data_IF_042137962752
#
_entry.id   IF_042137962752
#
_cell.length_a   1.000
_cell.length_b   1.000
_cell.length_c   1.000
_cell.angle_alpha   90.00
_cell.angle_beta   90.00
_cell.angle_gamma   90.00
#
_symmetry.space_group_name_H-M   'P 1'
#
loop_
_entity.id
_entity.type
_entity.pdbx_description
1 polymer ?
#
# COMPACT_ATOMS: atom_id res chain seq x y z
N UNK A 1 -16.07 -9.68 23.57
CA UNK A 1 -17.45 -9.81 23.71
C UNK A 1 -18.83 -10.90 23.98
N UNK A 2 -18.01 -11.80 24.28
CA UNK A 2 -18.89 -12.53 25.09
C UNK A 2 -19.01 -12.71 26.87
N UNK A 3 -18.27 -11.49 26.82
CA UNK A 3 -18.31 -11.52 28.61
C UNK A 3 -19.11 -10.37 28.59
N UNK A 4 -19.25 -8.94 27.53
CA UNK A 4 -20.34 -7.65 28.17
C UNK A 4 -21.37 -7.82 26.92
N UNK A 5 -21.55 -8.82 26.02
CA UNK A 5 -22.75 -8.79 25.45
C UNK A 5 -22.39 -7.58 24.43
N UNK A 6 -21.23 -6.88 24.03
CA UNK A 6 -21.17 -5.63 23.23
C UNK A 6 -21.41 -6.02 21.90
N UNK A 7 -22.26 -5.52 20.91
CA UNK A 7 -22.23 -5.39 19.08
C UNK A 7 -20.99 -5.34 19.23
N UNK A 8 -20.87 -6.40 18.19
CA UNK A 8 -19.43 -6.91 17.48
C UNK A 8 -20.10 -7.06 15.97
N UNK A 9 -19.53 -6.35 15.31
CA UNK A 9 -19.30 -6.59 13.15
C UNK A 9 -18.20 -7.31 13.10
N UNK A 10 -18.13 -8.54 12.60
CA UNK A 10 -16.47 -8.76 11.78
C UNK A 10 -17.37 -8.41 10.20
N UNK A 11 -15.99 -7.89 10.21
CA UNK A 11 -16.08 -7.54 8.66
C UNK A 11 -14.94 -8.69 7.64
N UNK A 12 -15.50 -9.52 6.98
CA UNK A 12 -14.84 -10.45 6.34
C UNK A 12 -14.23 -9.94 5.04
N UNK A 13 -14.75 -9.16 4.88
CA UNK A 13 -14.00 -8.36 3.81
C UNK A 13 -12.48 -7.57 4.06
N UNK A 14 -11.99 -7.42 5.41
CA UNK A 14 -11.09 -7.12 5.82
C UNK A 14 -10.42 -7.50 6.61
N UNK A 15 -10.86 -9.10 6.80
CA UNK A 15 -9.61 -10.16 7.75
C UNK A 15 -8.29 -10.13 6.55
N UNK A 16 -7.41 -9.98 7.45
CA UNK A 16 -6.30 -10.45 6.94
C UNK A 16 -5.92 -12.19 6.25
N UNK A 17 -5.17 -12.54 5.96
CA UNK A 17 -4.84 -13.23 5.34
C UNK A 17 -3.10 -14.02 4.89
N UNK A 18 -2.37 -14.98 5.28
CA UNK A 18 -1.02 -15.19 5.39
C UNK A 18 -0.95 -16.34 4.64
N UNK A 19 -0.04 -16.89 4.12
CA UNK A 19 0.22 -18.15 3.43
C UNK A 19 1.93 -18.07 3.81
N UNK A 20 2.53 -19.00 4.63
CA UNK A 20 3.83 -19.14 5.32
C UNK A 20 4.52 -19.66 4.05
N UNK A 21 4.96 -19.44 3.37
CA UNK A 21 5.90 -20.05 2.49
C UNK A 21 6.84 -18.97 2.09
N UNK A 22 7.74 -20.33 1.72
CA UNK A 22 8.76 -18.89 1.39
C UNK A 22 9.44 -18.65 -0.28
N UNK A 23 9.15 -17.22 -0.37
CA UNK A 23 8.54 -16.07 -0.11
C UNK A 23 7.36 -15.92 1.15
N UNK A 24 7.21 -15.52 1.74
CA UNK A 24 5.39 -15.30 2.22
C UNK A 24 4.34 -14.87 1.17
N UNK A 25 3.33 -15.28 1.37
CA UNK A 25 2.06 -14.24 0.88
C UNK A 25 1.00 -13.62 1.66
N UNK A 26 1.05 -12.48 1.85
CA UNK A 26 0.08 -12.16 2.53
C UNK A 26 -1.13 -10.78 1.81
N UNK A 27 -2.26 -11.00 1.78
CA UNK A 27 -3.42 -10.05 1.40
C UNK A 27 -4.45 -9.72 2.51
N UNK A 28 -5.01 -8.49 2.23
CA UNK A 28 -6.00 -7.57 2.72
C UNK A 28 -6.99 -7.09 2.09
N UNK A 29 -8.30 -6.85 2.24
CA UNK A 29 -9.44 -6.61 1.06
C UNK A 29 -9.80 -7.14 -0.17
N UNK A 30 -9.73 -6.46 -0.99
CA UNK A 30 -10.53 -6.70 -2.51
C UNK A 30 -9.09 -7.12 -3.01
N UNK A 31 -9.38 -7.69 -3.83
CA UNK A 31 -8.23 -7.99 -5.40
C UNK A 31 -8.59 -7.18 -6.50
N UNK A 32 -8.10 -7.07 -7.72
CA UNK A 32 -8.34 -6.14 -8.27
C UNK A 32 -9.07 -6.70 -9.03
N UNK A 33 -9.64 -7.89 -9.81
CA UNK A 33 -10.91 -8.20 -10.29
C UNK A 33 -12.31 -8.05 -9.56
N UNK A 34 -11.81 -8.22 -7.96
CA UNK A 34 -13.39 -7.86 -7.17
C UNK A 34 -13.12 -5.94 -7.07
N UNK A 35 -12.06 -5.54 -6.61
CA UNK A 35 -11.94 -4.34 -6.72
C UNK A 35 -12.55 -2.96 -7.96
N UNK A 36 -12.55 -3.82 -9.15
CA UNK A 36 -12.90 -3.45 -10.81
C UNK A 36 -14.47 -3.42 -10.63
N UNK A 37 -14.98 -5.20 -10.24
CA UNK A 37 -16.32 -5.12 -9.99
C UNK A 37 -16.90 -4.39 -9.44
N UNK A 38 -16.14 -3.98 -8.09
CA UNK A 38 -17.01 -3.52 -7.15
C UNK A 38 -17.12 -1.54 -7.56
N UNK A 39 -16.33 -1.05 -8.05
CA UNK A 39 -15.56 0.06 -7.92
C UNK A 39 -15.43 0.92 -9.44
N UNK A 40 -15.10 0.02 -10.74
CA UNK A 40 -14.86 0.37 -11.55
C UNK A 40 -13.61 0.80 -12.24
N UNK A 41 -13.19 1.97 -12.35
CA UNK A 41 -11.91 2.53 -12.36
C UNK A 41 -11.33 2.38 -10.99
N UNK A 42 -10.55 1.42 -10.90
CA UNK A 42 -9.41 1.98 -10.21
C UNK A 42 -7.43 2.01 -10.20
N UNK A 43 -6.94 2.36 -9.38
CA UNK A 43 -5.29 2.36 -9.64
C UNK A 43 -4.67 1.02 -9.07
N UNK A 44 -4.15 0.70 -9.33
CA UNK A 44 -3.22 -0.48 -9.35
C UNK A 44 -1.67 0.10 -9.27
N UNK A 45 -1.26 0.28 -7.93
CA UNK A 45 0.32 0.46 -7.50
C UNK A 45 0.86 -0.59 -7.48
N UNK A 46 2.41 -0.61 -7.96
CA UNK A 46 3.39 -1.69 -7.39
C UNK A 46 4.90 -1.14 -6.96
N UNK A 47 5.29 -2.03 -6.16
CA UNK A 47 6.98 -1.58 -5.76
C UNK A 47 7.66 -3.20 -5.92
N UNK A 48 8.66 -3.09 -6.44
CA UNK A 48 9.72 -4.29 -6.14
C UNK A 48 10.61 -4.39 -4.79
N UNK A 49 10.26 -5.56 -4.18
CA UNK A 49 11.68 -5.56 -3.00
C UNK A 49 12.68 -5.05 -3.68
N UNK A 50 12.95 -5.12 -4.37
CA UNK A 50 14.58 -5.23 -5.01
C UNK A 50 14.75 -3.40 -4.99
N UNK A 51 14.31 -3.05 -4.50
CA UNK A 51 14.16 -1.61 -4.50
C UNK A 51 13.85 -1.01 -3.16
N UNK A 52 14.17 -2.13 -2.20
CA UNK A 52 14.36 -1.72 -0.47
C UNK A 52 15.82 -2.32 -0.90
N UNK A 53 17.09 -1.21 0.46
CA UNK A 53 17.95 -0.97 0.74
C UNK A 53 18.21 -2.36 1.55
N UNK A 54 16.88 -2.79 2.69
CA UNK A 54 17.24 -3.74 3.46
C UNK A 54 17.23 -5.34 2.76
N UNK A 55 15.77 -5.40 1.52
CA UNK A 55 15.69 -6.85 1.45
C UNK A 55 16.99 -6.55 0.16
N UNK A 56 17.83 -6.17 -0.41
CA UNK A 56 19.28 -6.31 -0.96
C UNK A 56 19.81 -6.49 0.19
N UNK A 57 20.45 -6.16 1.25
CA UNK A 57 21.26 -6.25 2.21
C UNK A 57 21.46 -7.64 2.98
N UNK A 58 19.83 -7.87 2.93
CA UNK A 58 19.70 -10.06 3.26
C UNK A 58 19.58 -10.37 2.30
N UNK A 59 19.87 -10.24 1.23
CA UNK A 59 19.49 -10.92 0.07
C UNK A 59 18.60 -11.87 -0.35
N UNK A 60 17.08 -10.82 0.36
CA UNK A 60 15.76 -11.36 -0.03
C UNK A 60 14.99 -10.39 -1.14
N UNK A 61 15.40 -9.92 -2.41
CA UNK A 61 15.43 -8.91 -2.84
C UNK A 61 13.91 -9.36 -3.89
N UNK A 62 13.69 -10.56 -4.03
CA UNK A 62 12.41 -11.33 -4.21
C UNK A 62 11.32 -11.16 -3.91
N UNK A 63 10.49 -10.21 -5.03
CA UNK A 63 9.05 -10.23 -4.38
C UNK A 63 8.42 -8.55 -5.05
N UNK A 64 7.11 -8.31 -4.53
CA UNK A 64 6.69 -6.88 -4.83
C UNK A 64 5.63 -7.09 -3.89
N UNK A 65 4.84 -5.82 -3.66
CA UNK A 65 3.87 -5.35 -3.27
C UNK A 65 2.88 -5.16 -4.32
N UNK A 66 1.83 -4.96 -4.29
CA UNK A 66 0.48 -4.73 -5.31
C UNK A 66 -0.34 -4.13 -3.89
N UNK A 67 -1.18 -2.52 -4.01
CA UNK A 67 -2.28 -1.65 -3.62
C UNK A 67 -3.23 -1.63 -4.77
N UNK A 68 -4.36 -1.87 -4.04
CA UNK A 68 -5.09 -1.78 -5.24
C UNK A 68 -6.33 -0.15 -4.49
N UNK A 69 -6.21 0.80 -5.22
CA UNK A 69 -7.06 2.00 -4.87
C UNK A 69 -8.24 2.28 -5.97
N UNK A 70 -9.10 2.99 -5.10
CA UNK A 70 -9.76 3.71 -6.00
C UNK A 70 -9.57 5.14 -6.73
N UNK A 71 -9.48 5.89 -7.47
CA UNK A 71 -9.13 6.84 -8.10
C UNK A 71 -8.73 8.32 -7.53
N UNK A 72 -9.74 8.05 -6.38
CA UNK A 72 -9.48 9.24 -4.80
C UNK A 72 -8.54 9.20 -4.17
N UNK A 73 -7.80 7.85 -3.98
CA UNK A 73 -6.58 7.29 -3.58
C UNK A 73 -6.94 6.39 -2.28
N UNK A 74 -8.49 6.29 -2.14
CA UNK A 74 -8.82 5.35 -0.80
C UNK A 74 -8.66 3.38 -1.12
N UNK A 75 -7.92 3.33 -0.04
CA UNK A 75 -7.57 1.93 -0.01
C UNK A 75 -8.33 0.82 -0.42
N UNK A 76 -8.78 -0.60 -1.54
CA UNK A 76 -9.29 -1.37 -1.38
C UNK A 76 -9.00 -2.02 -1.20
N UNK A 77 -7.53 -2.84 -1.01
CA UNK A 77 -6.64 -3.74 -0.70
C UNK A 77 -5.46 -3.72 -1.46
N UNK A 78 -4.79 -5.05 -0.66
CA UNK A 78 -3.32 -4.87 -0.97
C UNK A 78 -2.85 -6.31 -0.91
N UNK A 79 -1.73 -6.75 -1.43
CA UNK A 79 -1.37 -8.21 -1.90
C UNK A 79 0.26 -7.95 -1.83
N UNK A 80 0.86 -8.78 -1.03
CA UNK A 80 2.56 -8.76 -0.79
C UNK A 80 2.82 -9.78 -1.04
N UNK A 81 3.67 -10.38 -1.73
CA UNK A 81 4.67 -11.35 -2.00
C UNK A 81 6.22 -11.26 -1.71
N UNK A 82 6.57 -11.87 -0.79
CA UNK A 82 8.32 -11.35 -0.64
C UNK A 82 8.22 -11.67 1.29
N UNK A 83 9.53 -11.53 1.63
CA UNK A 83 9.98 -11.43 2.86
C UNK A 83 9.37 -10.51 3.85
N UNK A 84 8.78 -11.35 5.13
CA UNK A 84 8.31 -10.75 6.26
C UNK A 84 6.77 -9.92 5.76
N UNK A 85 6.50 -10.62 4.93
CA UNK A 85 4.91 -10.24 4.29
C UNK A 85 3.51 -9.90 5.25
N UNK A 86 3.52 -10.85 6.23
CA UNK A 86 2.74 -10.48 6.89
C UNK A 86 2.58 -9.34 8.02
N UNK A 87 3.99 -9.29 8.37
CA UNK A 87 4.46 -8.06 9.30
C UNK A 87 3.92 -6.81 7.97
N UNK A 88 4.41 -6.46 7.20
CA UNK A 88 4.22 -5.74 6.21
C UNK A 88 2.63 -5.28 5.83
N UNK A 89 1.74 -6.54 5.75
CA UNK A 89 0.46 -6.32 6.00
C UNK A 89 -0.29 -5.55 6.60
N UNK A 90 0.32 -5.51 8.26
CA UNK A 90 -0.51 -5.13 9.32
C UNK A 90 -1.13 -3.52 9.05
N UNK A 91 0.13 -2.51 8.76
CA UNK A 91 -0.67 -1.00 8.84
C UNK A 91 -1.68 -0.90 7.18
N UNK A 92 -1.37 -1.86 6.48
CA UNK A 92 -2.11 -1.53 5.41
C UNK A 92 -4.53 -2.23 6.44
N UNK A 93 -3.55 -3.16 6.92
CA UNK A 93 -5.43 -3.78 7.52
C UNK A 93 -5.71 -2.82 8.37
N UNK A 94 -5.30 -2.09 9.05
CA UNK A 94 -5.47 -0.40 9.65
C UNK A 94 -6.33 0.44 8.75
N UNK A 95 -5.45 0.83 7.77
CA UNK A 95 -5.69 1.72 6.74
C UNK A 95 -7.06 1.23 6.06
N UNK A 96 -7.38 0.20 5.65
CA UNK A 96 -8.57 -0.45 5.65
C UNK A 96 -9.94 -0.34 6.70
N UNK A 97 -9.35 -0.79 7.81
CA UNK A 97 -10.24 -0.65 8.60
C UNK A 97 -10.86 0.40 9.32
N UNK A 98 -9.90 1.40 9.15
CA UNK A 98 -10.27 3.42 9.41
C UNK A 98 -10.73 4.02 8.15
N UNK A 99 -10.66 3.35 7.04
CA UNK A 99 -10.97 4.18 5.33
C UNK A 99 -9.55 5.07 5.25
N UNK A 100 -8.16 4.88 5.84
CA UNK A 100 -7.44 5.56 5.45
C UNK A 100 -7.22 6.34 4.00
N UNK A 101 -6.79 7.16 3.53
CA UNK A 101 -6.68 7.48 2.23
C UNK A 101 -4.96 7.09 2.28
N UNK A 102 -4.54 6.86 0.61
CA UNK A 102 -3.22 6.30 0.79
C UNK A 102 -2.27 7.65 0.56
N UNK A 103 -2.88 8.84 1.09
CA UNK A 103 -1.76 9.95 1.49
C UNK A 103 -1.03 9.46 2.90
N UNK A 104 -2.24 9.20 4.19
CA UNK A 104 -1.59 8.29 5.17
C UNK A 104 -0.27 7.62 5.02
N UNK A 105 -0.60 6.79 4.60
CA UNK A 105 0.84 5.52 4.30
C UNK A 105 1.72 6.64 3.47
N UNK A 106 1.74 7.43 2.37
CA UNK A 106 2.76 8.05 1.73
C UNK A 106 3.79 9.04 2.66
N UNK A 107 2.89 9.31 3.85
CA UNK A 107 3.37 10.35 4.41
C UNK A 107 4.39 10.01 5.93
N UNK A 108 3.92 8.48 6.14
CA UNK A 108 4.75 7.90 6.97
C UNK A 108 6.66 8.12 6.61
N UNK A 109 7.05 8.22 8.15
CA UNK A 109 8.60 8.19 7.95
C UNK A 109 9.20 6.20 8.44
N UNK A 110 9.12 6.05 7.67
CA UNK A 110 10.00 4.50 8.13
C UNK A 110 11.12 4.58 8.23
N UNK A 111 11.15 3.75 9.44
CA UNK A 111 12.90 3.58 9.66
C UNK A 111 13.55 2.97 8.61
N UNK A 112 15.16 3.59 8.49
CA UNK A 112 16.25 3.27 7.06
C UNK A 112 16.85 2.25 8.12
N UNK A 113 17.77 1.13 7.37
CA UNK A 113 16.83 0.72 6.40
C UNK A 113 15.86 -0.53 6.76
N UNK A 114 14.36 -0.85 6.57
CA UNK A 114 13.93 -1.80 6.66
C UNK A 114 13.23 -2.22 5.84
N UNK A 115 12.36 -3.13 5.87
CA UNK A 115 11.36 -3.46 4.97
C UNK A 115 10.25 -2.91 4.40
N UNK A 116 9.86 -2.25 6.05
CA UNK A 116 8.54 -1.18 5.74
C UNK A 116 8.51 -0.39 4.72
N UNK A 117 9.73 0.32 4.44
CA UNK A 117 10.51 1.17 3.44
C UNK A 117 9.41 0.68 2.22
N UNK A 118 9.13 -0.58 1.75
CA UNK A 118 8.37 -0.96 0.45
C UNK A 118 6.42 -0.22 0.73
N UNK A 119 6.33 -0.01 1.87
CA UNK A 119 4.94 0.35 2.32
C UNK A 119 4.75 1.92 1.80
N UNK A 120 5.92 2.58 2.13
CA UNK A 120 5.76 4.15 2.05
C UNK A 120 6.15 4.28 0.46
N UNK A 121 6.70 3.44 -0.20
CA UNK A 121 7.41 3.31 -1.84
C UNK A 121 6.01 3.36 -2.74
N UNK A 122 5.40 1.83 -2.27
CA UNK A 122 4.09 1.73 -3.24
C UNK A 122 3.46 3.04 -2.97
N UNK A 123 2.66 3.36 -1.83
CA UNK A 123 2.16 4.55 -1.23
C UNK A 123 2.07 5.69 -2.41
N UNK A 124 3.62 6.46 -2.11
CA UNK A 124 4.12 7.75 -2.60
C UNK A 124 3.71 6.96 -4.64
N UNK A 125 4.18 6.44 -4.89
CA UNK A 125 3.79 5.66 -6.22
C UNK A 125 2.67 6.13 -7.23
N UNK A 126 1.32 6.84 -6.14
CA UNK A 126 0.28 6.71 -6.41
C UNK A 126 0.50 8.02 -6.83
N UNK A 127 1.26 9.25 -6.34
CA UNK A 127 1.14 10.53 -7.17
C UNK A 127 2.55 11.33 -8.07
N UNK A 128 2.91 10.38 -8.33
CA UNK A 128 4.03 10.19 -9.54
C UNK A 128 3.26 11.16 -11.13
N UNK A 129 2.25 10.41 -11.13
CA UNK A 129 1.69 10.85 -12.48
C UNK A 129 1.38 12.18 -12.43
N UNK A 130 0.54 12.46 -11.31
CA UNK A 130 0.32 13.99 -11.30
C UNK A 130 1.14 14.79 -10.98
N UNK A 131 2.27 14.45 -10.03
CA UNK A 131 3.93 15.40 -10.14
C UNK A 131 4.54 15.35 -11.63
N UNK A 132 4.49 14.45 -11.38
CA UNK A 132 5.07 14.70 -13.55
C UNK A 132 4.50 15.42 -14.53
N UNK A 133 3.30 15.71 -14.43
CA UNK A 133 2.25 16.33 -15.27
C UNK A 133 2.44 17.83 -16.10
N UNK A 134 2.43 17.80 -17.10
CA UNK A 134 2.69 19.22 -17.71
C UNK A 134 2.75 20.17 -16.80
N UNK A 135 1.35 20.22 -16.29
CA UNK A 135 0.85 21.33 -15.24
C UNK A 135 1.26 21.70 -14.46
N UNK A 136 2.04 20.87 -13.66
CA UNK A 136 2.98 21.00 -12.25
C UNK A 136 4.46 21.48 -12.72
N UNK A 137 4.79 20.98 -13.68
CA UNK A 137 5.83 21.20 -14.17
C UNK A 137 6.17 22.52 -14.88
N UNK A 138 5.14 22.76 -15.16
CA UNK A 138 5.12 24.55 -15.70
C UNK A 138 5.01 25.47 -14.55
N UNK A 139 4.29 25.43 -13.61
CA UNK A 139 3.92 25.83 -12.65
C UNK A 139 5.55 25.80 -11.61
N UNK A 140 5.95 24.57 -11.52
CA UNK A 140 7.06 24.74 -10.96
C UNK A 140 8.55 25.61 -11.63
N UNK A 141 8.42 25.50 -12.97
CA UNK A 141 9.24 26.80 -13.42
C UNK A 141 8.57 28.08 -13.39
N UNK A 142 7.42 28.39 -13.19
CA UNK A 142 6.95 29.59 -12.85
C UNK A 142 7.51 30.53 -11.36
N UNK A 143 7.66 29.48 -10.63
CA UNK A 143 7.97 29.40 -9.65
C UNK A 143 9.25 29.65 -9.19
N UNK A 144 9.88 29.21 -9.92
CA UNK A 144 11.35 29.26 -10.20
C UNK A 144 12.01 30.53 -10.49
N UNK A 145 10.68 31.09 -11.58
CA UNK A 145 11.52 32.61 -12.09
C UNK A 145 11.24 34.08 -11.03
N UNK A 146 10.94 33.39 -9.44
CA UNK A 146 10.14 35.05 -8.73
C UNK A 146 10.56 34.18 -7.51
N UNK A 147 11.66 32.90 -7.20
CA UNK A 147 12.56 32.68 -6.38
C UNK A 147 13.80 32.26 -6.73
#
# INVERSE_FOLDING_TARGET
HALFRLPAKTRYDQVPSVVFTAPELAQVGLDETQARAAHGRINVLRAAFSETDRAIADGKPAGHIKVVTTRRGRVLGVSIAGERAGELLQPWSLMLARRLPIKAMASLVAPYPTYSEINVAVARSYFFPTLMSPRVRALVRLIQRFG
#
